data_IF_180770324884
#
_entry.id   IF_180770324884
#
_cell.length_a   1.000
_cell.length_b   1.000
_cell.length_c   1.000
_cell.angle_alpha   90.00
_cell.angle_beta   90.00
_cell.angle_gamma   90.00
#
_symmetry.space_group_name_H-M   'P 1'
#
loop_
_entity.id
_entity.type
_entity.pdbx_description
1 polymer ?
#
# COMPACT_ATOMS: atom_id res chain seq x y z
N UNK A 1 7.53 -8.44 37.73
CA UNK A 1 6.15 -8.13 36.53
C UNK A 1 6.56 -7.28 36.00
N UNK A 2 7.40 -6.35 35.99
CA UNK A 2 8.00 -5.26 34.98
C UNK A 2 8.42 -6.02 34.00
N UNK A 3 9.71 -7.08 34.04
CA UNK A 3 10.30 -7.44 32.78
C UNK A 3 9.14 -8.67 31.93
N UNK A 4 8.36 -8.98 32.00
CA UNK A 4 7.41 -9.83 32.27
C UNK A 4 6.71 -8.59 31.05
N UNK A 5 6.37 -7.92 31.36
CA UNK A 5 5.49 -6.39 30.59
C UNK A 5 5.95 -6.31 29.00
N UNK A 6 7.75 -5.79 29.69
CA UNK A 6 8.36 -5.31 28.54
C UNK A 6 8.27 -6.50 27.34
N UNK A 7 9.07 -7.62 28.07
CA UNK A 7 9.18 -9.01 27.10
C UNK A 7 7.69 -9.40 26.22
N UNK A 8 6.77 -8.96 26.62
CA UNK A 8 5.64 -9.47 26.10
C UNK A 8 5.17 -8.04 25.15
N UNK A 9 5.49 -6.37 25.13
CA UNK A 9 5.69 -5.68 24.30
C UNK A 9 6.62 -5.94 22.88
N UNK A 10 7.51 -6.27 23.51
CA UNK A 10 8.69 -6.81 22.49
C UNK A 10 8.10 -7.84 21.60
N UNK A 11 7.65 -8.95 22.15
CA UNK A 11 7.13 -9.90 21.11
C UNK A 11 5.86 -9.22 20.52
N UNK A 12 5.07 -8.94 20.80
CA UNK A 12 3.93 -8.55 20.26
C UNK A 12 4.40 -7.65 19.52
N UNK A 13 4.92 -5.89 19.74
CA UNK A 13 5.31 -5.14 18.57
C UNK A 13 5.81 -5.70 17.38
N UNK A 14 7.30 -7.07 17.37
CA UNK A 14 7.61 -7.38 16.43
C UNK A 14 6.96 -7.96 15.62
N UNK A 15 5.97 -9.30 16.10
CA UNK A 15 5.04 -10.01 15.78
C UNK A 15 4.39 -8.81 14.28
N UNK A 16 3.66 -7.56 15.06
CA UNK A 16 2.49 -6.50 13.63
C UNK A 16 4.03 -6.18 12.75
N UNK A 17 4.66 -5.93 13.44
CA UNK A 17 5.76 -4.92 12.12
C UNK A 17 6.15 -6.67 11.07
N UNK A 18 6.18 -7.38 11.59
CA UNK A 18 6.77 -8.68 10.65
C UNK A 18 5.15 -8.93 9.75
N UNK A 19 4.30 -8.90 10.15
CA UNK A 19 3.06 -8.71 9.30
C UNK A 19 3.03 -8.10 8.39
N UNK A 20 2.89 -6.46 8.79
CA UNK A 20 3.54 -5.30 7.64
C UNK A 20 4.11 -5.71 7.01
N UNK A 21 5.57 -5.96 7.21
CA UNK A 21 6.32 -6.25 6.17
C UNK A 21 6.12 -7.62 5.03
N UNK A 22 5.49 -8.56 5.05
CA UNK A 22 5.03 -9.29 4.59
C UNK A 22 4.58 -9.10 3.40
N UNK A 23 3.14 -8.10 3.88
CA UNK A 23 1.62 -7.81 3.39
C UNK A 23 2.23 -6.70 2.61
N UNK A 24 3.33 -6.19 2.75
CA UNK A 24 3.37 -4.46 2.37
C UNK A 24 4.96 -4.53 1.84
N UNK A 25 6.00 -5.32 1.70
CA UNK A 25 7.10 -5.23 1.94
C UNK A 25 7.99 -3.99 2.89
N UNK A 26 7.60 -2.75 3.43
CA UNK A 26 7.72 -2.22 4.76
C UNK A 26 8.11 -2.77 6.41
N UNK A 27 8.79 -2.26 6.85
CA UNK A 27 9.04 -2.27 7.74
C UNK A 27 8.12 -1.43 8.93
N UNK A 28 7.21 -0.98 8.63
CA UNK A 28 6.50 0.64 9.03
C UNK A 28 5.54 0.53 8.20
N UNK A 29 4.48 0.85 8.99
CA UNK A 29 2.75 1.00 8.07
C UNK A 29 3.35 2.36 7.33
N UNK A 30 2.47 2.40 6.32
CA UNK A 30 2.21 3.34 5.58
C UNK A 30 1.28 3.35 4.33
N UNK A 31 0.60 4.80 4.43
CA UNK A 31 -0.88 4.56 3.60
C UNK A 31 -0.25 4.17 2.03
N UNK A 32 0.91 4.51 1.72
CA UNK A 32 1.29 4.00 0.78
C UNK A 32 2.09 3.43 0.66
N UNK A 33 1.94 1.93 0.46
CA UNK A 33 3.07 1.02 0.81
C UNK A 33 3.96 0.51 -0.24
N UNK A 34 5.14 0.09 -0.02
CA UNK A 34 5.80 -0.05 -1.36
C UNK A 34 5.07 -1.30 -2.38
N UNK A 35 4.49 -2.15 -1.44
CA UNK A 35 3.52 -3.20 -2.03
C UNK A 35 2.11 -2.95 -2.06
N UNK A 36 1.63 -2.63 -3.55
CA UNK A 36 0.31 -2.25 -2.98
C UNK A 36 -0.47 -3.42 -3.66
N UNK A 37 -1.70 -3.76 -3.07
CA UNK A 37 -2.61 -5.51 -3.42
C UNK A 37 -3.65 -4.43 -4.40
N UNK A 38 -4.18 -4.78 -5.33
CA UNK A 38 -5.24 -4.68 -6.25
C UNK A 38 -5.44 -5.56 -6.90
N UNK A 39 -7.05 -5.87 -6.75
CA UNK A 39 -7.81 -7.06 -7.83
C UNK A 39 -6.79 -8.68 -7.38
N UNK A 40 -6.25 -8.43 -6.01
CA UNK A 40 -6.12 -9.83 -5.22
C UNK A 40 -4.67 -10.52 -6.08
N UNK A 41 -4.21 -9.36 -6.61
CA UNK A 41 -2.13 -8.99 -6.77
C UNK A 41 -1.55 -8.87 -6.37
N UNK A 42 -0.29 -8.57 -6.33
CA UNK A 42 0.34 -7.41 -5.70
C UNK A 42 1.59 -6.74 -6.88
N UNK A 43 1.59 -5.52 -6.89
CA UNK A 43 2.02 -4.42 -7.34
C UNK A 43 2.81 -3.69 -6.80
N UNK A 44 4.24 -3.68 -7.68
CA UNK A 44 4.81 -2.29 -6.95
C UNK A 44 4.71 -0.94 -7.60
N UNK A 45 4.59 -0.32 -6.78
CA UNK A 45 4.79 1.15 -7.47
C UNK A 45 5.50 2.23 -6.95
N UNK A 46 6.04 3.22 -8.35
CA UNK A 46 6.92 4.03 -8.05
C UNK A 46 6.63 5.43 -8.25
N UNK A 47 7.18 6.82 -8.42
CA UNK A 47 6.41 8.06 -7.75
C UNK A 47 6.04 8.21 -9.02
N UNK A 48 4.72 9.13 -9.04
CA UNK A 48 4.39 9.88 -10.64
C UNK A 48 3.89 11.42 -9.80
N UNK A 49 3.66 12.12 -10.75
CA UNK A 49 3.48 13.50 -10.99
C UNK A 49 2.63 14.11 -10.42
N UNK A 50 2.36 15.13 -9.81
CA UNK A 50 0.91 15.60 -9.91
C UNK A 50 0.04 15.71 -10.66
N UNK A 51 -1.13 15.52 -10.53
CA UNK A 51 -2.17 15.58 -11.38
C UNK A 51 -2.64 14.06 -11.77
N UNK A 52 -1.93 12.95 -11.80
CA UNK A 52 -2.40 12.02 -12.09
C UNK A 52 -3.15 10.97 -11.74
N UNK A 53 -4.19 11.56 -10.85
CA UNK A 53 -5.64 11.46 -10.28
C UNK A 53 -6.87 12.07 -10.86
N UNK A 54 -6.77 12.82 -12.07
CA UNK A 54 -7.27 13.76 -12.48
C UNK A 54 -8.61 12.90 -13.46
N UNK A 55 -9.77 12.98 -12.82
CA UNK A 55 -10.86 11.94 -14.02
C UNK A 55 -10.30 10.31 -13.72
N UNK A 56 -9.50 10.03 -12.85
CA UNK A 56 -10.03 8.72 -12.98
C UNK A 56 -11.06 8.29 -11.06
N UNK A 57 -12.02 7.37 -11.72
CA UNK A 57 -12.45 6.87 -9.94
C UNK A 57 -11.71 6.06 -9.17
N UNK A 58 -12.57 6.59 -7.85
CA UNK A 58 -11.81 6.05 -6.89
C UNK A 58 -12.31 4.14 -6.95
N UNK A 59 -11.51 3.64 -6.44
CA UNK A 59 -11.46 2.41 -6.63
C UNK A 59 -11.75 1.55 -5.47
N UNK A 60 -10.86 1.97 -4.57
CA UNK A 60 -10.95 1.05 -3.25
C UNK A 60 -9.19 2.32 -1.99
N UNK A 61 -9.34 1.48 -1.17
CA UNK A 61 -8.17 1.66 -0.69
C UNK A 61 -6.92 0.72 -0.60
N UNK A 62 -5.66 1.34 -0.30
CA UNK A 62 -4.73 0.07 0.41
C UNK A 62 -4.89 -0.33 1.46
N UNK A 63 -4.06 -1.19 2.22
CA UNK A 63 -3.68 -1.60 3.39
C UNK A 63 -3.50 -0.47 4.46
N UNK A 64 -2.97 0.30 4.36
CA UNK A 64 -2.09 1.45 5.07
C UNK A 64 -3.66 2.74 5.00
N UNK A 65 -4.82 2.47 3.83
CA UNK A 65 -5.40 3.77 4.06
C UNK A 65 -5.62 4.60 2.52
N UNK A 66 -4.32 4.47 1.93
CA UNK A 66 -4.10 4.87 0.37
C UNK A 66 -5.58 5.03 -0.35
N UNK A 67 -5.95 5.92 -1.12
CA UNK A 67 -7.18 6.11 -1.95
C UNK A 67 -6.22 4.83 -3.04
N UNK A 68 -6.70 4.38 -4.21
CA UNK A 68 -6.70 3.73 -5.07
C UNK A 68 -7.59 4.35 -6.22
N UNK A 69 -6.96 4.83 -7.31
CA UNK A 69 -7.93 5.36 -8.85
C UNK A 69 -7.25 4.47 -9.20
N UNK A 70 -8.24 4.32 -10.66
CA UNK A 70 -7.92 3.10 -11.73
C UNK A 70 -9.01 3.80 -13.10
N UNK A 71 -8.35 3.98 -14.24
CA UNK A 71 -9.57 3.93 -15.30
C UNK A 71 -10.71 3.05 -15.37
N UNK A 72 -11.62 4.06 -15.77
CA UNK A 72 -12.93 3.12 -16.01
C UNK A 72 -13.33 2.24 -17.40
N UNK A 73 -12.52 2.10 -17.68
CA UNK A 73 -12.14 1.29 -19.12
C UNK A 73 -11.62 -0.15 -18.90
N UNK A 74 -11.72 -0.83 -19.14
CA UNK A 74 -10.94 -2.54 -18.75
C UNK A 74 -10.44 -2.79 -20.26
N UNK A 75 -9.15 -3.45 -20.05
CA UNK A 75 -8.45 -3.64 -18.90
C UNK A 75 -7.39 -2.50 -18.11
N UNK A 76 -7.76 -3.02 -16.85
CA UNK A 76 -6.66 -2.09 -16.43
C UNK A 76 -5.43 -2.14 -16.23
N UNK A 77 -4.46 -0.92 -17.09
CA UNK A 77 -2.98 -0.88 -17.08
C UNK A 77 -2.47 -0.63 -16.00
N UNK A 78 -2.75 0.34 -15.28
CA UNK A 78 -2.02 0.68 -14.01
C UNK A 78 -3.21 0.93 -12.89
N UNK A 79 -2.83 1.69 -12.05
CA UNK A 79 -3.85 2.08 -10.57
C UNK A 79 -2.59 3.61 -10.39
N UNK A 80 -3.41 4.64 -9.82
CA UNK A 80 -2.68 5.37 -9.23
C UNK A 80 -2.94 5.10 -7.51
N UNK A 81 -2.13 5.86 -6.91
CA UNK A 81 -2.33 5.45 -5.30
C UNK A 81 -2.22 6.54 -4.81
N UNK A 82 -2.77 7.73 -3.63
CA UNK A 82 -2.60 9.08 -3.35
C UNK A 82 -3.08 8.86 -0.98
N UNK A 83 -1.85 9.70 -1.23
CA UNK A 83 -2.52 9.90 0.55
C UNK A 83 -2.64 11.07 0.84
N UNK A 84 -2.89 11.90 -0.40
CA UNK A 84 -3.24 13.40 -0.09
C UNK A 84 -2.03 14.45 0.15
N UNK A 85 -0.59 13.46 0.16
CA UNK A 85 0.62 13.90 0.28
C UNK A 85 1.46 13.51 -0.70
N UNK A 86 1.38 12.60 -1.13
CA UNK A 86 2.40 11.75 -2.11
C UNK A 86 1.37 11.11 -2.92
N UNK A 87 1.40 10.86 -4.87
CA UNK A 87 1.31 10.56 -5.51
C UNK A 87 2.00 9.49 -5.93
N UNK A 88 1.59 7.79 -6.12
CA UNK A 88 2.61 6.76 -7.15
C UNK A 88 1.45 5.86 -7.96
N UNK A 89 2.14 5.58 -9.53
CA UNK A 89 1.42 4.92 -10.00
C UNK A 89 2.25 3.16 -10.06
N UNK A 90 0.78 2.13 -10.05
CA UNK A 90 1.51 1.25 -10.17
C UNK A 90 1.61 0.61 -11.26
N UNK A 91 2.24 -0.06 -12.18
CA UNK A 91 1.74 -0.61 -13.12
C UNK A 91 1.22 -1.77 -13.35
N UNK A 92 0.28 -2.44 -14.05
CA UNK A 92 -0.10 -3.64 -13.86
C UNK A 92 0.53 -4.95 -14.58
N UNK A 93 1.00 -4.45 -15.31
CA UNK A 93 2.22 -5.30 -15.93
C UNK A 93 2.96 -5.87 -15.08
N UNK A 94 2.97 -7.34 -14.73
CA UNK A 94 3.98 -7.82 -13.96
C UNK A 94 3.65 -8.19 -12.23
N UNK A 95 2.84 -7.99 -12.06
CA UNK A 95 1.91 -7.96 -10.62
C UNK A 95 2.67 -9.43 -10.36
N UNK A 96 3.11 -9.60 -9.26
CA UNK A 96 3.39 -11.08 -8.33
C UNK A 96 2.00 -12.05 -7.96
#
# INVERSE_FOLDING_TARGET
>A
MAAFLVAALVVSGGIVLLKVHEATADWWPSAIPTRVQYAGRNYTCFGAGPGFTTGLPARGHTIGGGIIYAPSVEPDTFIVVSDGKRIVECPLSGGL
#
